data_IF_720953872203
#
_entry.id   IF_720953872203
#
_cell.length_a   1.000
_cell.length_b   1.000
_cell.length_c   1.000
_cell.angle_alpha   90.00
_cell.angle_beta   90.00
_cell.angle_gamma   90.00
#
_symmetry.space_group_name_H-M   'P 1'
#
loop_
_entity.id
_entity.type
_entity.pdbx_description
1 polymer ?
#
# COMPACT_ATOMS: atom_id res chain seq x y z
N UNK A 1 24.91 -3.19 -11.84
CA UNK A 1 23.40 -4.39 -12.54
C UNK A 1 23.13 -4.10 -11.72
N UNK A 2 23.21 -5.51 -10.59
CA UNK A 2 22.59 -5.86 -9.40
C UNK A 2 21.79 -4.96 -8.26
N UNK A 3 22.58 -3.96 -8.07
CA UNK A 3 22.01 -2.71 -7.21
C UNK A 3 21.29 -2.12 -8.08
N UNK A 4 20.96 -2.04 -9.02
CA UNK A 4 19.64 -1.14 -9.85
C UNK A 4 18.66 -2.17 -9.62
N UNK A 5 18.75 -3.29 -9.11
CA UNK A 5 17.18 -4.05 -8.95
C UNK A 5 16.72 -3.41 -7.41
N UNK A 6 17.65 -3.06 -6.84
CA UNK A 6 17.10 -2.78 -5.91
C UNK A 6 16.63 -0.76 -5.77
N UNK A 7 17.76 -0.18 -6.18
CA UNK A 7 17.54 0.75 -5.91
C UNK A 7 17.09 1.78 -7.13
N UNK A 8 17.25 1.32 -8.23
CA UNK A 8 16.95 2.30 -9.48
C UNK A 8 15.27 2.93 -9.44
N UNK A 9 15.48 3.98 -9.85
CA UNK A 9 14.20 4.90 -10.02
C UNK A 9 12.71 3.79 -10.69
N UNK A 10 13.34 3.36 -12.12
CA UNK A 10 12.76 2.43 -12.61
C UNK A 10 11.93 1.54 -12.13
N UNK A 11 12.23 1.38 -10.59
CA UNK A 11 11.26 0.24 -10.23
C UNK A 11 9.82 0.80 -9.80
N UNK A 12 9.68 2.27 -9.71
CA UNK A 12 8.92 2.89 -9.43
C UNK A 12 7.98 3.71 -10.58
N UNK A 13 8.54 3.32 -12.52
CA UNK A 13 8.47 4.21 -12.91
C UNK A 13 7.77 2.87 -13.93
N UNK A 14 7.61 1.59 -14.17
CA UNK A 14 7.08 0.47 -14.74
C UNK A 14 5.86 0.67 -15.00
N UNK A 15 4.87 0.82 -16.35
CA UNK A 15 3.82 1.21 -16.48
C UNK A 15 2.64 0.35 -15.56
N UNK A 16 2.12 0.98 -15.39
CA UNK A 16 0.46 0.94 -14.35
C UNK A 16 0.19 -0.31 -15.22
N UNK A 17 -0.45 -1.02 -14.11
CA UNK A 17 -1.17 -2.74 -14.42
C UNK A 17 -2.79 -2.67 -14.49
N UNK A 18 -3.10 -2.29 -15.15
CA UNK A 18 -4.98 -1.92 -15.38
C UNK A 18 -5.65 -3.46 -15.83
N UNK A 19 -4.97 -4.05 -16.40
CA UNK A 19 -6.04 -5.59 -16.68
C UNK A 19 -4.58 -6.35 -16.88
N UNK A 20 -5.17 -7.83 -17.27
CA UNK A 20 -4.41 -8.88 -17.51
C UNK A 20 -4.13 -9.04 -19.24
N UNK A 21 -4.58 -7.96 -20.03
CA UNK A 21 -4.28 -7.97 -21.23
C UNK A 21 -2.75 -7.67 -21.64
N UNK A 22 -2.55 -7.42 -23.19
CA UNK A 22 -1.50 -7.46 -23.77
C UNK A 22 -0.92 -5.53 -22.83
N UNK A 23 0.74 -5.65 -22.36
CA UNK A 23 1.09 -4.45 -21.59
C UNK A 23 0.19 -3.97 -20.38
N UNK A 24 -0.41 -5.37 -19.90
CA UNK A 24 -1.51 -4.58 -18.51
C UNK A 24 -2.02 -3.52 -18.96
N UNK A 25 -3.24 -3.83 -20.31
CA UNK A 25 -4.24 -2.74 -20.74
C UNK A 25 -3.09 -0.91 -20.95
N UNK A 26 -2.42 -1.10 -20.42
CA UNK A 26 -1.05 -0.12 -20.09
C UNK A 26 -1.48 1.08 -21.76
N UNK A 27 -0.92 0.18 -23.11
CA UNK A 27 -0.94 1.00 -24.00
C UNK A 27 -0.97 -0.48 -25.37
N UNK A 28 -1.98 0.06 -26.11
CA UNK A 28 -2.13 -1.15 -27.67
C UNK A 28 -0.21 -1.16 -28.21
N UNK A 29 0.42 -0.21 -28.41
CA UNK A 29 1.77 -0.22 -28.64
C UNK A 29 2.75 -0.57 -28.15
N UNK A 30 3.99 -0.24 -28.02
CA UNK A 30 5.42 -0.68 -27.22
C UNK A 30 5.38 0.19 -26.51
N UNK A 31 5.34 -0.26 -25.02
CA UNK A 31 5.30 0.51 -23.74
C UNK A 31 6.91 1.29 -23.91
N UNK A 32 6.88 2.11 -22.80
CA UNK A 32 8.67 2.67 -23.49
C UNK A 32 9.43 2.05 -22.36
N UNK A 33 8.62 1.70 -21.20
CA UNK A 33 9.32 0.66 -19.99
C UNK A 33 8.77 -0.08 -20.22
N UNK A 34 9.77 -1.55 -19.88
CA UNK A 34 8.51 -2.90 -19.59
C UNK A 34 7.91 -2.95 -18.57
N UNK A 35 6.56 -3.28 -18.69
CA UNK A 35 5.66 -3.89 -17.53
C UNK A 35 6.48 -4.82 -16.92
N UNK A 36 6.02 -5.24 -15.87
CA UNK A 36 6.23 -6.02 -14.82
C UNK A 36 5.51 -7.31 -15.11
N UNK A 37 6.07 -8.58 -15.45
CA UNK A 37 5.58 -9.86 -15.39
C UNK A 37 4.45 -10.32 -14.82
N UNK A 38 4.49 -9.62 -13.31
CA UNK A 38 3.50 -9.90 -12.76
C UNK A 38 1.47 -9.39 -12.70
N UNK A 39 1.58 -8.87 -14.02
CA UNK A 39 0.35 -7.93 -14.16
C UNK A 39 -0.83 -8.62 -14.37
N UNK A 40 -0.41 -10.16 -14.54
CA UNK A 40 -1.47 -11.33 -14.51
C UNK A 40 -1.85 -11.80 -13.28
N UNK A 41 -1.58 -11.08 -12.23
CA UNK A 41 -1.80 -11.61 -10.84
C UNK A 41 -2.16 -10.21 -9.88
N UNK A 42 -1.37 -9.16 -10.31
CA UNK A 42 -1.42 -8.14 -10.03
C UNK A 42 -2.04 -7.05 -11.01
N UNK A 43 -2.97 -6.75 -10.95
CA UNK A 43 -3.47 -5.53 -11.83
C UNK A 43 -5.28 -5.14 -11.25
N UNK A 44 -5.85 -3.71 -11.55
CA UNK A 44 -5.93 -3.17 -10.90
C UNK A 44 -7.86 -3.85 -11.33
N UNK A 45 -7.99 -3.93 -12.74
CA UNK A 45 -9.47 -5.19 -12.97
C UNK A 45 -9.87 -6.50 -11.74
N UNK A 46 -8.62 -7.18 -11.40
CA UNK A 46 -9.01 -8.11 -10.48
C UNK A 46 -8.84 -7.76 -9.31
N UNK A 47 -7.96 -6.83 -8.89
CA UNK A 47 -8.70 -6.45 -7.55
C UNK A 47 -9.80 -5.64 -7.39
N UNK A 48 -10.60 -5.02 -8.14
CA UNK A 48 -11.71 -4.04 -8.23
C UNK A 48 -13.03 -5.11 -7.35
N UNK A 49 -13.16 -6.55 -8.11
CA UNK A 49 -14.16 -7.42 -7.42
C UNK A 49 -13.96 -8.33 -6.63
N UNK A 50 -12.52 -8.37 -6.15
CA UNK A 50 -12.36 -9.05 -5.07
C UNK A 50 -12.24 -7.91 -3.73
N UNK A 51 -12.97 -8.65 -2.63
CA UNK A 51 -13.32 -7.61 -1.51
C UNK A 51 -12.40 -7.55 -0.40
N UNK A 52 -11.11 -8.66 -0.52
CA UNK A 52 -10.33 -8.59 0.00
C UNK A 52 -8.85 -8.48 -0.66
N UNK A 53 -8.70 -7.75 -1.45
CA UNK A 53 -7.60 -7.54 -2.69
C UNK A 53 -7.35 -5.74 -1.40
N UNK A 54 -5.88 -5.37 -2.41
CA UNK A 54 -4.93 -4.64 -1.31
C UNK A 54 -5.81 -2.81 -1.70
N UNK A 55 -6.23 -3.16 -3.20
CA UNK A 55 -7.11 -1.78 -3.48
C UNK A 55 -8.49 -1.49 -2.93
N UNK A 56 -9.06 -2.88 -2.35
CA UNK A 56 -10.22 -2.65 -1.74
C UNK A 56 -10.17 -2.39 0.06
N UNK A 57 -8.81 -2.81 0.22
CA UNK A 57 -8.24 -2.55 1.71
C UNK A 57 -7.76 -1.37 1.79
N UNK A 58 -7.23 -0.22 1.09
CA UNK A 58 -6.53 0.99 0.84
C UNK A 58 -7.98 1.86 0.44
N UNK A 59 -9.17 1.26 0.05
CA UNK A 59 -10.58 1.86 -0.21
C UNK A 59 -11.19 1.96 1.04
N UNK A 60 -11.42 1.01 2.03
CA UNK A 60 -11.86 0.68 3.14
C UNK A 60 -11.03 1.68 4.53
N UNK A 61 -9.48 1.84 4.42
CA UNK A 61 -9.00 2.73 4.95
C UNK A 61 -9.05 4.22 4.57
N UNK A 62 -9.14 4.45 3.57
CA UNK A 62 -9.14 5.55 2.79
C UNK A 62 -10.64 6.27 3.70
N UNK A 63 -11.39 5.36 3.31
CA UNK A 63 -13.01 6.08 3.76
C UNK A 63 -13.19 5.94 5.45
N UNK A 64 -12.38 4.92 6.19
CA UNK A 64 -12.50 5.40 7.80
C UNK A 64 -11.44 6.52 8.12
N UNK A 65 -10.40 6.51 7.03
CA UNK A 65 -9.94 7.88 7.58
C UNK A 65 -10.81 9.06 6.92
N UNK A 66 -11.02 9.15 6.12
CA UNK A 66 -12.59 10.54 6.56
C UNK A 66 -13.36 10.69 7.22
N UNK A 67 -13.68 9.12 7.54
CA UNK A 67 -14.82 9.27 8.55
C UNK A 67 -14.30 9.53 10.11
N UNK A 68 -12.75 9.77 10.11
CA UNK A 68 -12.11 9.54 11.24
C UNK A 68 -11.30 11.12 11.92
N UNK A 69 -11.88 12.59 12.25
CA UNK A 69 -10.85 13.64 11.58
C UNK A 69 -9.58 12.98 12.92
N UNK A 70 -9.81 12.08 13.86
CA UNK A 70 -8.56 12.34 14.77
C UNK A 70 -7.50 11.02 14.13
N UNK A 71 -7.68 10.30 12.62
CA UNK A 71 -6.86 10.43 12.23
C UNK A 71 -6.01 11.04 11.38
N UNK A 72 -6.52 12.02 10.93
CA UNK A 72 -6.40 13.43 10.43
C UNK A 72 -5.39 14.07 11.15
N UNK A 73 -5.82 15.01 12.12
CA UNK A 73 -5.50 15.94 12.98
C UNK A 73 -5.06 15.69 14.58
N UNK A 74 -5.10 14.23 15.14
CA UNK A 74 -5.33 13.72 16.16
C UNK A 74 -3.55 13.88 16.44
N UNK A 75 -3.26 14.29 17.98
CA UNK A 75 -1.81 14.02 18.17
C UNK A 75 -1.41 12.54 18.43
N UNK A 76 -0.32 12.55 17.63
CA UNK A 76 0.59 11.48 17.62
C UNK A 76 1.43 11.32 19.20
N UNK A 77 1.16 9.95 19.83
CA UNK A 77 2.25 9.40 20.93
C UNK A 77 2.66 8.07 20.57
N UNK A 78 4.22 7.49 20.47
CA UNK A 78 4.29 6.33 20.10
C UNK A 78 4.92 5.58 21.18
N UNK A 79 4.63 4.34 21.14
CA UNK A 79 4.88 3.48 21.96
C UNK A 79 6.59 2.76 21.12
N UNK A 80 7.50 2.59 22.60
CA UNK A 80 8.19 1.46 22.01
C UNK A 80 9.45 1.82 20.93
N UNK A 81 9.67 2.58 20.45
CA UNK A 81 10.71 3.37 19.66
C UNK A 81 11.73 2.29 19.35
N UNK A 82 12.20 1.17 19.97
CA UNK A 82 13.19 0.55 20.08
C UNK A 82 12.52 -0.62 19.18
N UNK A 83 11.70 -0.91 19.21
CA UNK A 83 10.76 -2.51 18.71
C UNK A 83 11.27 -2.33 17.42
N UNK A 84 12.01 -3.36 17.27
CA UNK A 84 11.89 -4.48 15.63
C UNK A 84 10.98 -4.84 14.95
N UNK A 85 10.23 -5.11 16.16
CA UNK A 85 8.61 -5.88 15.57
C UNK A 85 7.69 -5.50 15.67
N UNK A 86 7.05 -4.38 16.07
CA UNK A 86 6.11 -4.04 16.51
C UNK A 86 6.47 -2.21 16.12
N UNK A 87 5.75 -1.65 15.41
CA UNK A 87 5.50 -0.17 15.50
C UNK A 87 3.88 0.29 15.74
N UNK A 88 3.96 0.84 17.08
CA UNK A 88 2.22 1.06 18.02
C UNK A 88 2.79 2.32 18.05
N UNK A 89 1.97 3.45 17.63
CA UNK A 89 1.40 4.40 18.36
C UNK A 89 -0.12 4.86 18.48
N UNK A 90 -0.53 5.81 19.19
CA UNK A 90 -1.93 6.37 19.24
C UNK A 90 -2.04 7.75 18.51
N UNK A 91 -3.03 7.77 18.09
CA UNK A 91 -4.02 8.81 17.21
C UNK A 91 -5.03 9.77 18.54
N UNK A 92 -5.16 11.19 19.03
CA UNK A 92 -5.64 11.56 19.78
C UNK A 92 -6.42 13.13 19.85
N UNK A 93 -7.55 13.27 19.71
CA UNK A 93 -8.15 14.27 19.51
C UNK A 93 -9.59 14.19 19.99
N UNK A 94 -9.67 15.32 20.79
CA UNK A 94 -11.34 16.03 21.54
C UNK A 94 -11.38 14.68 22.13
N UNK A 95 -10.59 14.11 22.92
CA UNK A 95 -11.23 12.61 23.54
C UNK A 95 -11.43 11.67 22.95
N UNK A 96 -11.44 11.51 21.89
CA UNK A 96 -11.14 10.40 20.76
C UNK A 96 -10.08 9.62 20.60
N UNK A 97 -9.54 8.47 21.17
CA UNK A 97 -8.52 7.93 20.82
C UNK A 97 -8.29 6.91 20.47
N UNK A 98 -7.50 6.89 19.25
CA UNK A 98 -7.30 5.36 18.90
C UNK A 98 -5.82 4.76 19.07
N UNK A 99 -5.91 3.50 18.90
CA UNK A 99 -4.30 2.68 19.21
C UNK A 99 -4.15 2.20 17.70
N UNK A 100 -2.51 2.08 17.13
CA UNK A 100 -2.59 1.57 15.37
C UNK A 100 -0.93 0.48 16.04
N UNK A 101 -1.41 -0.73 15.43
CA UNK A 101 -0.25 -1.63 15.65
C UNK A 101 -0.01 -2.35 14.35
N UNK A 102 0.97 -2.10 14.20
CA UNK A 102 1.77 -2.78 12.86
C UNK A 102 2.72 -3.60 12.56
N UNK A 103 2.35 -5.15 12.85
CA UNK A 103 3.60 -5.93 13.23
C UNK A 103 4.73 -6.22 11.20
N UNK A 104 5.68 -5.54 11.90
CA UNK A 104 6.68 -5.97 10.87
C UNK A 104 7.31 -7.06 10.57
N UNK A 105 7.39 -8.01 10.87
CA UNK A 105 7.30 -9.40 10.70
C UNK A 105 6.94 -10.33 10.45
N UNK A 106 7.23 -11.59 9.99
CA UNK A 106 6.68 -12.57 9.61
C UNK A 106 5.68 -13.82 10.42
N UNK A 107 6.36 -13.14 11.79
CA UNK A 107 6.20 -13.51 13.06
C UNK A 107 4.87 -13.60 13.80
N UNK A 108 3.84 -14.58 14.34
CA UNK A 108 2.74 -14.33 15.64
C UNK A 108 3.56 -13.72 16.79
N UNK A 109 3.60 -12.40 16.99
CA UNK A 109 4.16 -11.62 17.81
C UNK A 109 2.62 -11.01 19.00
#
# INVERSE_FOLDING_TARGET
MESQKLIARDNGRTPFQWEDSENAGFTSGQPWLKVNPNYKEINAEAQETDENSVLNYFRKTIRFRKENEVLVYGKTEYFDLQSESVFAYTRELNGRKLLILLNFTDKNV
#
